data_IF_060488781100
#
_entry.id   IF_060488781100
#
_cell.length_a   1.000
_cell.length_b   1.000
_cell.length_c   1.000
_cell.angle_alpha   90.00
_cell.angle_beta   90.00
_cell.angle_gamma   90.00
#
_symmetry.space_group_name_H-M   'P 1'
#
loop_
_entity.id
_entity.type
_entity.pdbx_description
1 polymer ?
#
# COMPACT_ATOMS: atom_id res chain seq x y z
N UNK A 1 20.60 -38.75 20.05
CA UNK A 1 18.59 -38.18 20.00
C UNK A 1 18.94 -36.97 20.94
N UNK A 2 19.08 -35.57 20.48
CA UNK A 2 18.97 -34.33 20.78
C UNK A 2 17.47 -33.86 20.16
N UNK A 3 16.61 -33.62 21.36
CA UNK A 3 15.41 -32.94 21.33
C UNK A 3 15.43 -31.33 21.26
N UNK A 4 15.28 -31.25 19.87
CA UNK A 4 14.97 -29.54 19.09
C UNK A 4 13.69 -29.07 20.11
N UNK A 5 13.47 -28.77 20.82
CA UNK A 5 12.21 -27.46 21.28
C UNK A 5 12.18 -26.65 20.57
N UNK A 6 11.02 -26.02 19.87
CA UNK A 6 10.48 -25.21 19.31
C UNK A 6 10.53 -23.95 20.36
N UNK A 7 11.08 -22.99 19.92
CA UNK A 7 10.88 -21.83 20.61
C UNK A 7 10.07 -20.70 19.93
N UNK A 8 9.00 -20.82 20.01
CA UNK A 8 8.06 -19.75 19.08
C UNK A 8 8.76 -18.23 19.39
N UNK A 9 9.50 -17.81 18.58
CA UNK A 9 10.24 -16.08 18.30
C UNK A 9 8.63 -15.10 18.58
N UNK A 10 8.45 -14.57 19.80
CA UNK A 10 7.24 -13.95 20.58
C UNK A 10 7.47 -12.66 19.56
N UNK A 11 6.85 -12.24 18.59
CA UNK A 11 6.71 -10.77 18.33
C UNK A 11 6.51 -10.20 19.04
N UNK A 12 6.84 -8.91 19.90
CA UNK A 12 6.40 -7.76 20.62
C UNK A 12 5.29 -6.74 20.05
N UNK A 13 4.27 -6.86 19.84
CA UNK A 13 3.01 -6.06 19.95
C UNK A 13 3.37 -4.76 20.40
N UNK A 14 3.75 -3.62 19.60
CA UNK A 14 3.68 -2.40 20.52
C UNK A 14 2.79 -1.88 20.59
N UNK A 15 1.58 -1.54 21.55
CA UNK A 15 0.74 -0.51 21.74
C UNK A 15 0.75 0.63 22.35
N UNK A 16 -0.35 1.33 21.60
CA UNK A 16 -0.60 3.05 21.86
C UNK A 16 -1.81 2.71 23.05
N UNK A 17 -1.78 3.40 23.34
CA UNK A 17 -2.82 3.98 24.56
C UNK A 17 -3.32 5.58 24.25
N UNK A 18 -4.48 5.75 24.37
CA UNK A 18 -5.06 6.84 23.98
C UNK A 18 -6.37 6.78 24.54
N UNK A 19 -7.13 8.06 24.67
CA UNK A 19 -8.00 8.48 25.82
C UNK A 19 -9.38 9.07 24.93
N UNK A 20 -10.50 8.07 24.99
CA UNK A 20 -12.07 8.65 24.20
C UNK A 20 -13.07 8.96 25.24
N UNK A 21 -13.92 9.50 25.21
CA UNK A 21 -15.15 9.81 26.00
C UNK A 21 -16.23 8.78 25.34
N UNK A 22 -16.75 8.56 24.30
CA UNK A 22 -17.52 7.99 23.79
C UNK A 22 -17.46 6.29 24.13
N UNK A 23 -18.41 5.48 24.50
CA UNK A 23 -18.24 4.02 24.92
C UNK A 23 -18.10 3.43 23.57
N UNK A 24 -17.63 2.10 23.66
CA UNK A 24 -17.23 1.30 22.52
C UNK A 24 -18.54 1.05 21.95
N UNK A 25 -18.30 0.77 20.31
CA UNK A 25 -19.41 0.47 19.82
C UNK A 25 -20.15 -0.85 19.88
N UNK A 26 -19.58 -2.13 19.78
CA UNK A 26 -19.98 -3.54 19.84
C UNK A 26 -19.60 -4.23 21.11
N UNK A 27 -18.92 -4.40 22.13
CA UNK A 27 -19.10 -5.00 23.54
C UNK A 27 -18.63 -4.27 24.68
N UNK A 28 -19.28 -4.54 25.62
CA UNK A 28 -18.27 -4.19 26.92
C UNK A 28 -18.91 -5.61 27.87
N UNK A 29 -17.69 -6.01 28.44
CA UNK A 29 -17.76 -7.07 30.26
C UNK A 29 -17.38 -6.32 31.13
N UNK A 30 -18.30 -6.06 31.33
CA UNK A 30 -18.91 -5.60 33.29
C UNK A 30 -18.02 -6.51 34.14
N UNK A 31 -17.10 -6.41 35.20
CA UNK A 31 -16.91 -7.50 35.96
C UNK A 31 -17.13 -6.69 37.28
N UNK A 32 -17.95 -7.07 38.65
CA UNK A 32 -18.26 -6.39 39.64
C UNK A 32 -17.69 -7.24 40.49
N UNK A 33 -16.81 -8.44 40.50
CA UNK A 33 -16.05 -8.56 41.75
C UNK A 33 -14.70 -9.29 41.34
N UNK A 34 -13.75 -8.18 40.86
CA UNK A 34 -12.46 -8.55 39.94
C UNK A 34 -11.77 -9.67 41.38
N UNK A 35 -11.47 -8.93 42.68
CA UNK A 35 -10.83 -9.62 43.27
C UNK A 35 -10.77 -10.78 43.37
N UNK A 36 -12.22 -11.60 43.41
CA UNK A 36 -12.90 -12.62 43.69
C UNK A 36 -12.28 -13.79 42.29
N UNK A 37 -12.42 -13.23 41.41
CA UNK A 37 -11.90 -13.88 40.08
C UNK A 37 -10.69 -13.96 39.64
N UNK A 38 -9.79 -12.86 40.14
CA UNK A 38 -8.26 -13.19 40.46
C UNK A 38 -7.67 -14.26 41.34
N UNK A 39 -8.25 -14.12 42.52
CA UNK A 39 -8.00 -15.51 43.88
C UNK A 39 -8.94 -16.88 43.34
N UNK A 40 -9.77 -16.96 42.35
CA UNK A 40 -10.06 -18.30 41.52
C UNK A 40 -9.34 -19.03 41.19
N UNK A 41 -8.87 -20.12 40.85
CA UNK A 41 -8.20 -21.09 40.27
C UNK A 41 -8.43 -20.93 38.33
N UNK A 42 -9.52 -19.93 38.33
CA UNK A 42 -9.82 -19.75 36.79
C UNK A 42 -8.75 -19.07 36.25
N UNK A 43 -8.00 -19.76 35.07
CA UNK A 43 -7.36 -19.15 34.12
C UNK A 43 -7.42 -17.94 33.51
N UNK A 44 -9.02 -18.30 33.38
CA UNK A 44 -9.45 -17.23 32.24
C UNK A 44 -10.96 -16.98 32.55
N UNK A 45 -11.72 -15.97 31.88
CA UNK A 45 -12.99 -15.58 32.33
C UNK A 45 -13.13 -15.06 30.18
N UNK A 46 -14.20 -15.64 29.99
CA UNK A 46 -14.79 -15.91 28.77
C UNK A 46 -16.06 -15.20 28.85
N UNK A 47 -16.27 -14.19 28.07
CA UNK A 47 -17.53 -13.02 27.74
C UNK A 47 -18.33 -14.21 27.11
N UNK A 48 -19.81 -13.26 27.24
CA UNK A 48 -20.52 -13.70 26.14
C UNK A 48 -20.82 -13.53 24.73
N UNK A 49 -20.76 -14.13 23.85
CA UNK A 49 -20.95 -14.28 22.37
C UNK A 49 -21.68 -12.97 22.30
N UNK A 50 -20.70 -11.52 21.33
CA UNK A 50 -21.48 -10.70 20.49
C UNK A 50 -21.25 -10.63 18.88
N UNK A 51 -22.33 -10.15 18.10
CA UNK A 51 -22.13 -9.90 16.91
C UNK A 51 -21.87 -8.49 16.71
N UNK A 52 -20.39 -8.51 15.54
CA UNK A 52 -19.97 -7.52 15.45
C UNK A 52 -19.50 -8.03 13.96
N UNK A 53 -19.54 -7.11 13.08
CA UNK A 53 -19.13 -7.38 11.32
C UNK A 53 -19.43 -8.75 10.77
N UNK A 54 -20.79 -8.89 10.67
CA UNK A 54 -21.09 -9.95 10.59
C UNK A 54 -20.58 -11.35 10.54
N UNK A 55 -19.94 -11.23 11.73
CA UNK A 55 -19.06 -12.53 13.03
C UNK A 55 -19.35 -12.40 14.22
N UNK A 56 -19.09 -13.46 15.01
CA UNK A 56 -19.02 -13.92 16.41
C UNK A 56 -18.08 -13.67 16.91
N UNK A 57 -18.18 -12.91 17.79
CA UNK A 57 -16.93 -12.78 18.46
C UNK A 57 -17.06 -12.87 20.35
N UNK A 58 -16.12 -13.76 21.11
CA UNK A 58 -16.00 -13.41 22.63
C UNK A 58 -15.00 -12.32 22.48
N UNK A 59 -14.82 -12.63 24.06
CA UNK A 59 -13.61 -11.78 24.84
C UNK A 59 -13.03 -12.77 26.01
N UNK A 60 -11.80 -13.30 25.99
CA UNK A 60 -10.92 -14.10 26.78
C UNK A 60 -10.25 -12.95 27.53
N UNK A 61 -10.29 -13.09 28.97
CA UNK A 61 -9.49 -12.13 29.93
C UNK A 61 -9.06 -12.85 30.65
N UNK A 62 -7.45 -12.56 30.82
CA UNK A 62 -6.85 -13.22 31.81
C UNK A 62 -6.47 -12.64 32.86
N UNK A 63 -6.84 -12.49 34.30
CA UNK A 63 -6.69 -11.62 34.95
C UNK A 63 -5.64 -11.62 35.60
N UNK A 64 -5.09 -12.29 35.58
CA UNK A 64 -3.48 -13.02 36.62
C UNK A 64 -2.91 -12.65 34.84
N UNK A 65 -3.04 -13.01 33.82
CA UNK A 65 -1.24 -13.20 32.65
C UNK A 65 -2.13 -14.63 32.65
N UNK A 66 -1.90 -14.64 30.60
CA UNK A 66 -1.99 -15.98 30.21
C UNK A 66 -0.42 -16.60 30.53
N UNK A 67 -0.31 -17.62 31.20
CA UNK A 67 0.31 -18.47 31.73
C UNK A 67 1.62 -18.85 30.15
N UNK A 68 0.60 -19.65 29.04
CA UNK A 68 1.28 -19.74 27.98
C UNK A 68 2.12 -18.74 27.47
N UNK A 69 2.03 -17.75 27.70
CA UNK A 69 2.69 -16.24 27.10
C UNK A 69 3.10 -15.53 28.01
N UNK A 70 3.78 -15.95 29.28
CA UNK A 70 4.75 -15.84 30.31
C UNK A 70 4.36 -14.38 30.72
N UNK A 71 2.95 -14.02 30.56
CA UNK A 71 2.73 -12.55 30.68
C UNK A 71 2.08 -12.35 32.05
N UNK A 72 2.48 -13.12 33.26
CA UNK A 72 2.12 -12.82 34.51
C UNK A 72 2.80 -10.88 35.14
N UNK A 73 1.84 -11.00 36.04
CA UNK A 73 1.76 -9.71 36.60
C UNK A 73 0.71 -8.91 35.37
N UNK A 74 0.59 -9.04 34.38
CA UNK A 74 -0.22 -8.20 33.70
C UNK A 74 -1.73 -9.19 33.66
N UNK A 75 -2.76 -7.83 32.88
CA UNK A 75 -4.31 -8.56 32.41
C UNK A 75 -3.95 -8.57 31.29
N UNK A 76 -4.20 -9.65 30.69
CA UNK A 76 -3.94 -10.44 28.75
C UNK A 76 -5.43 -10.39 28.70
N UNK A 77 -5.88 -9.83 27.16
CA UNK A 77 -7.33 -9.97 27.21
C UNK A 77 -7.09 -10.38 25.33
N UNK A 78 -7.91 -10.75 25.12
CA UNK A 78 -7.59 -11.62 23.55
C UNK A 78 -9.28 -11.57 23.05
N UNK A 79 -9.44 -11.29 21.76
CA UNK A 79 -10.58 -11.68 20.88
C UNK A 79 -10.49 -12.69 20.27
N UNK A 80 -11.87 -13.91 20.25
CA UNK A 80 -11.91 -14.85 19.70
C UNK A 80 -12.93 -14.93 18.64
N UNK A 81 -12.69 -15.64 17.50
CA UNK A 81 -13.94 -15.62 16.58
C UNK A 81 -14.39 -16.90 16.55
N UNK A 82 -16.31 -16.53 16.75
CA UNK A 82 -16.83 -18.34 17.02
C UNK A 82 -17.40 -18.71 15.79
N UNK A 83 -17.85 -19.91 15.86
CA UNK A 83 -18.87 -20.25 15.01
C UNK A 83 -17.80 -20.27 13.62
N UNK A 84 -17.10 -20.94 13.64
CA UNK A 84 -16.06 -21.11 12.74
C UNK A 84 -16.12 -22.05 11.76
N UNK A 85 -17.02 -23.16 12.34
CA UNK A 85 -17.66 -24.34 12.06
C UNK A 85 -18.68 -24.04 10.96
N UNK A 86 -19.11 -22.98 10.87
CA UNK A 86 -20.14 -22.03 9.92
C UNK A 86 -19.87 -21.72 8.76
N UNK A 87 -18.20 -21.49 8.64
CA UNK A 87 -17.66 -20.97 7.71
C UNK A 87 -16.90 -21.57 6.48
N UNK A 88 -16.59 -20.91 5.73
CA UNK A 88 -16.78 -22.12 4.34
C UNK A 88 -15.07 -22.21 4.58
N UNK A 89 -14.95 -23.90 4.22
CA UNK A 89 -13.13 -24.13 4.00
C UNK A 89 -12.42 -23.21 3.29
N UNK A 90 -11.25 -22.79 4.17
CA UNK A 90 -10.00 -21.80 4.40
C UNK A 90 -10.42 -20.47 3.87
N UNK A 91 -11.61 -19.70 5.29
CA UNK A 91 -12.28 -18.72 5.31
C UNK A 91 -10.90 -17.92 5.85
N UNK A 92 -10.91 -16.63 5.61
CA UNK A 92 -10.19 -15.29 6.00
C UNK A 92 -11.54 -14.04 6.76
N UNK A 93 -10.81 -13.82 7.64
CA UNK A 93 -11.64 -12.67 8.38
C UNK A 93 -10.56 -11.45 8.77
N UNK A 94 -10.82 -10.29 8.63
CA UNK A 94 -9.71 -9.07 8.20
C UNK A 94 -11.06 -8.18 8.69
N UNK A 95 -10.54 -7.61 10.11
CA UNK A 95 -11.01 -7.06 11.09
C UNK A 95 -9.99 -6.07 11.81
N UNK A 96 -10.25 -4.63 11.87
CA UNK A 96 -9.71 -3.60 13.24
C UNK A 96 -10.12 -3.87 14.18
N UNK A 97 -9.58 -3.96 15.51
CA UNK A 97 -9.85 -4.65 16.62
C UNK A 97 -9.07 -3.61 17.44
N UNK A 98 -10.13 -2.85 18.55
CA UNK A 98 -9.45 -2.29 19.52
C UNK A 98 -10.19 -2.53 20.57
N UNK A 99 -9.52 -2.29 21.89
CA UNK A 99 -9.67 -2.85 23.27
C UNK A 99 -9.74 -1.68 24.16
N UNK A 100 -10.56 -1.91 25.19
CA UNK A 100 -10.68 -0.78 26.03
C UNK A 100 -10.89 -0.80 27.31
N UNK A 101 -10.71 -0.34 28.63
CA UNK A 101 -11.11 -0.09 29.41
C UNK A 101 -11.73 0.74 30.29
N UNK A 102 -12.40 0.85 30.76
CA UNK A 102 -13.61 1.92 31.42
C UNK A 102 -12.51 2.79 32.84
N UNK A 103 -12.69 4.28 32.33
CA UNK A 103 -11.94 5.34 33.87
C UNK A 103 -12.69 5.54 34.38
N UNK A 104 -13.53 5.13 35.63
CA UNK A 104 -14.32 5.26 36.47
C UNK A 104 -14.41 6.74 36.80
N UNK A 105 -12.94 7.79 37.15
CA UNK A 105 -12.89 8.62 37.79
C UNK A 105 -13.17 9.61 36.36
N UNK A 106 -12.75 9.40 35.76
CA UNK A 106 -12.90 10.27 34.57
C UNK A 106 -13.68 10.22 33.95
N UNK A 107 -14.81 9.59 33.61
CA UNK A 107 -15.86 8.84 33.27
C UNK A 107 -15.80 8.82 31.47
N UNK A 108 -14.12 8.05 31.43
CA UNK A 108 -13.72 8.14 30.00
C UNK A 108 -13.70 6.83 29.61
N UNK A 109 -12.68 6.14 28.73
CA UNK A 109 -12.01 4.85 28.05
C UNK A 109 -10.43 5.16 27.51
N UNK A 110 -9.84 4.13 28.00
CA UNK A 110 -8.61 4.21 28.06
C UNK A 110 -8.63 3.13 26.50
N UNK A 111 -7.76 3.35 25.41
CA UNK A 111 -8.26 2.80 24.29
C UNK A 111 -6.97 2.32 23.80
N UNK A 112 -6.63 1.05 23.70
CA UNK A 112 -5.64 0.28 23.40
C UNK A 112 -5.57 0.02 22.02
N UNK A 113 -4.26 -0.05 20.86
CA UNK A 113 -4.17 -0.47 19.57
C UNK A 113 -2.91 -0.90 19.31
N UNK A 114 -2.56 -1.49 18.44
CA UNK A 114 -1.40 -1.87 17.60
C UNK A 114 -1.11 -1.38 16.69
N UNK A 115 0.35 -0.52 17.16
CA UNK A 115 0.94 0.33 16.13
C UNK A 115 1.68 -0.39 15.37
N UNK A 116 2.31 -1.64 15.45
CA UNK A 116 3.34 -2.08 14.29
C UNK A 116 2.96 -2.70 13.31
N UNK A 117 1.57 -3.64 13.45
CA UNK A 117 1.57 -4.35 12.19
C UNK A 117 0.57 -3.77 11.45
N UNK A 118 -0.11 -2.53 11.28
CA UNK A 118 -1.62 -1.57 10.83
C UNK A 118 -2.32 -2.40 11.97
N UNK A 119 -3.76 -1.50 11.60
CA UNK A 119 -4.80 -1.68 11.96
C UNK A 119 -5.53 -3.21 12.13
N UNK A 120 -5.41 -3.91 10.98
CA UNK A 120 -5.68 -5.04 10.12
C UNK A 120 -5.40 -5.93 11.07
N UNK A 121 -6.10 -6.44 11.21
CA UNK A 121 -6.02 -8.60 11.84
C UNK A 121 -7.00 -9.57 10.95
N UNK A 122 -5.97 -10.28 10.70
CA UNK A 122 -6.49 -11.57 9.73
C UNK A 122 -6.57 -12.73 11.01
N UNK A 123 -7.95 -12.91 10.91
CA UNK A 123 -8.61 -14.47 11.79
C UNK A 123 -8.17 -15.37 10.47
N UNK A 124 -8.07 -16.71 10.81
CA UNK A 124 -8.38 -17.71 9.85
C UNK A 124 -8.17 -19.16 10.46
N UNK A 125 -8.92 -20.15 9.63
CA UNK A 125 -8.72 -21.51 10.23
C UNK A 125 -7.66 -22.09 11.33
N UNK A 126 -6.68 -21.03 10.89
CA UNK A 126 -5.10 -21.70 12.13
C UNK A 126 -4.98 -20.85 13.45
N UNK A 127 -5.40 -19.18 13.09
CA UNK A 127 -5.73 -18.43 13.95
C UNK A 127 -6.95 -17.66 13.62
N UNK A 128 -7.60 -18.26 15.77
CA UNK A 128 -9.13 -17.96 15.37
C UNK A 128 -8.27 -16.68 16.85
N UNK A 129 -7.73 -16.33 17.66
CA UNK A 129 -7.60 -15.58 18.37
C UNK A 129 -6.18 -14.65 18.13
N UNK A 130 -6.50 -13.24 18.81
CA UNK A 130 -5.75 -12.08 18.15
C UNK A 130 -6.04 -11.26 19.98
N UNK A 131 -4.95 -10.61 20.14
CA UNK A 131 -5.19 -9.44 21.05
C UNK A 131 -3.73 -9.60 22.00
N UNK A 132 -4.17 -8.81 23.22
CA UNK A 132 -2.85 -8.22 24.13
C UNK A 132 -2.29 -9.21 24.94
N UNK A 133 -1.00 -10.04 24.85
CA UNK A 133 -0.77 -10.33 26.43
C UNK A 133 -0.21 -9.95 27.69
N UNK A 134 0.07 -8.53 27.03
CA UNK A 134 0.40 -8.36 28.67
C UNK A 134 -0.15 -6.65 28.10
N UNK A 135 -1.86 -6.37 28.04
CA UNK A 135 -2.47 -4.87 28.26
C UNK A 135 -2.18 -4.30 28.49
N UNK A 136 -2.33 -4.13 30.35
CA UNK A 136 -2.48 -3.36 31.30
C UNK A 136 -1.15 -4.12 32.58
N UNK A 137 -0.47 -4.02 33.04
CA UNK A 137 0.08 -4.38 34.02
C UNK A 137 -1.03 -4.04 35.35
N UNK A 138 -1.11 -5.32 36.00
CA UNK A 138 -1.88 -5.63 37.88
C UNK A 138 -1.53 -4.30 38.37
N UNK A 139 -0.30 -3.72 38.73
CA UNK A 139 -0.12 -2.34 39.28
C UNK A 139 -0.59 -1.38 38.74
N UNK A 140 -0.75 -0.96 37.48
CA UNK A 140 -1.50 0.37 36.93
C UNK A 140 -2.92 -0.22 37.28
N UNK A 141 -3.27 -1.55 36.74
CA UNK A 141 -4.94 -1.51 36.65
C UNK A 141 -5.06 -1.02 38.23
N UNK A 142 -4.86 -1.74 39.00
CA UNK A 142 -5.05 -1.94 40.71
C UNK A 142 -4.98 -0.43 41.23
N UNK A 143 -4.18 0.40 40.53
CA UNK A 143 -3.61 1.80 41.51
C UNK A 143 -4.85 2.89 41.10
N UNK A 144 -5.67 3.00 42.21
CA UNK A 144 -6.60 3.87 42.39
C UNK A 144 -6.53 5.40 41.51
N UNK A 145 -5.63 5.85 41.31
CA UNK A 145 -5.32 7.31 40.37
C UNK A 145 -5.56 7.04 38.78
N UNK A 146 -5.49 5.51 38.57
CA UNK A 146 -5.72 5.64 36.96
C UNK A 146 -7.59 5.15 37.03
N UNK A 147 -8.47 4.93 37.99
CA UNK A 147 -9.77 4.89 37.67
C UNK A 147 -9.72 3.62 37.15
N UNK A 148 -9.51 2.38 36.66
CA UNK A 148 -9.57 1.33 36.13
C UNK A 148 -10.87 0.02 37.05
N UNK A 149 -10.47 0.21 38.67
CA UNK A 149 -10.72 -0.70 39.12
C UNK A 149 -11.53 0.30 40.57
N UNK A 150 -12.84 0.22 40.55
CA UNK A 150 -13.66 1.16 41.39
C UNK A 150 -14.37 0.38 42.28
N UNK A 151 -14.56 -0.20 43.64
CA UNK A 151 -15.40 -0.60 44.49
C UNK A 151 -15.15 -2.41 43.72
N UNK A 152 -14.31 -2.57 43.65
CA UNK A 152 -14.09 -4.20 43.32
C UNK A 152 -14.58 -4.25 41.74
N UNK A 153 -15.04 -3.39 40.95
CA UNK A 153 -15.89 -3.42 39.38
C UNK A 153 -15.13 -2.62 38.31
N UNK A 154 -15.20 -3.19 37.14
CA UNK A 154 -14.22 -2.45 36.17
C UNK A 154 -14.79 -3.16 35.12
N UNK A 155 -14.32 -2.76 33.69
CA UNK A 155 -15.44 -2.61 32.57
C UNK A 155 -14.22 -2.90 31.43
N UNK A 156 -13.80 -3.97 30.92
CA UNK A 156 -13.37 -3.59 29.40
C UNK A 156 -14.55 -3.92 28.15
N UNK A 157 -13.31 -3.32 27.30
CA UNK A 157 -14.68 -3.61 25.56
C UNK A 157 -13.72 -3.88 24.82
N UNK A 158 -14.33 -4.26 23.50
CA UNK A 158 -14.06 -4.40 22.34
C UNK A 158 -14.87 -3.84 21.03
N UNK A 159 -14.22 -3.18 20.46
CA UNK A 159 -14.60 -2.82 19.08
C UNK A 159 -13.73 -3.63 17.71
N UNK A 160 -14.81 -4.42 17.08
CA UNK A 160 -14.19 -4.86 15.70
C UNK A 160 -15.12 -3.95 14.47
N UNK A 161 -14.45 -3.52 13.86
CA UNK A 161 -14.73 -3.46 12.45
C UNK A 161 -14.53 -3.93 11.55
N UNK A 162 -15.47 -4.53 10.53
CA UNK A 162 -14.61 -5.22 9.29
C UNK A 162 -14.12 -4.15 8.37
N UNK A 163 -12.58 -4.77 8.17
CA UNK A 163 -11.83 -4.32 7.07
C UNK A 163 -12.27 -5.08 6.06
N UNK A 164 -13.24 -4.70 5.29
CA UNK A 164 -13.55 -4.98 4.20
C UNK A 164 -12.27 -5.47 3.50
N UNK A 165 -12.27 -6.67 2.95
CA UNK A 165 -11.06 -6.35 1.36
C UNK A 165 -11.82 -5.34 1.01
N UNK A 166 -10.82 -4.36 0.51
CA UNK A 166 -10.71 -3.29 -0.61
C UNK A 166 -11.75 -4.20 -1.27
N UNK A 167 -13.15 -3.52 -1.90
CA UNK A 167 -13.88 -3.92 -2.59
C UNK A 167 -13.37 -4.47 -3.93
N UNK A 168 -13.49 -6.02 -3.86
CA UNK A 168 -12.74 -6.37 -5.66
C UNK A 168 -13.27 -5.15 -6.51
N UNK A 169 -14.68 -4.50 -6.53
CA UNK A 169 -14.60 -3.13 -7.02
C UNK A 169 -13.93 -2.36 -7.27
N UNK A 170 -12.63 -1.83 -6.60
CA UNK A 170 -11.52 -0.88 -6.32
C UNK A 170 -10.68 -1.71 -7.46
N UNK A 171 -10.67 -1.66 -8.52
CA UNK A 171 -10.62 -1.07 -10.10
C UNK A 171 -9.20 -1.05 -10.14
N UNK A 172 -8.28 -2.26 -10.74
CA UNK A 172 -7.22 -2.64 -11.15
C UNK A 172 -6.63 -1.33 -11.96
N UNK A 173 -5.57 -0.91 -11.17
CA UNK A 173 -4.62 0.57 -11.26
C UNK A 173 -3.26 -0.48 -11.82
N UNK A 174 -3.01 -0.59 -12.88
CA UNK A 174 -1.68 -1.02 -13.91
C UNK A 174 -1.08 0.14 -14.10
N UNK A 175 0.22 0.14 -13.75
CA UNK A 175 1.33 0.67 -13.60
C UNK A 175 2.26 -0.15 -14.24
N UNK A 176 2.44 0.45 -15.55
CA UNK A 176 3.35 -0.55 -16.58
C UNK A 176 4.48 -0.09 -16.46
N UNK A 177 5.28 -0.89 -15.90
CA UNK A 177 7.12 -1.01 -15.58
C UNK A 177 7.48 -1.33 -17.09
N UNK A 178 7.93 -0.20 -17.77
CA UNK A 178 8.62 -0.35 -19.07
C UNK A 178 9.78 -1.21 -18.62
N UNK A 179 10.10 -3.11 -19.44
CA UNK A 179 10.54 -4.01 -19.40
C UNK A 179 12.08 -3.24 -20.59
N UNK A 180 12.46 -1.89 -20.67
CA UNK A 180 13.26 -1.82 -22.19
C UNK A 180 13.94 -0.09 -21.62
N UNK A 181 15.06 -0.14 -22.41
CA UNK A 181 15.95 1.64 -22.01
C UNK A 181 15.19 2.25 -23.24
N UNK A 182 13.89 1.91 -23.78
CA UNK A 182 12.78 2.76 -23.94
C UNK A 182 11.46 2.83 -24.01
N UNK A 183 11.31 4.34 -23.31
CA UNK A 183 9.92 4.67 -22.93
C UNK A 183 9.02 5.10 -24.20
N UNK A 184 9.42 5.06 -25.34
CA UNK A 184 9.16 5.68 -26.16
C UNK A 184 8.24 4.84 -27.28
N UNK A 185 7.05 5.27 -27.92
CA UNK A 185 6.06 4.70 -28.79
C UNK A 185 6.07 5.64 -30.31
N UNK A 186 6.73 4.77 -30.84
CA UNK A 186 6.71 5.42 -32.54
C UNK A 186 5.60 5.05 -33.24
N UNK A 187 5.09 5.60 -34.32
CA UNK A 187 4.09 5.81 -35.38
C UNK A 187 4.22 6.39 -36.38
N UNK A 188 4.47 5.37 -37.64
CA UNK A 188 4.77 6.36 -38.66
C UNK A 188 3.66 6.16 -39.38
N UNK A 189 2.90 7.17 -40.14
CA UNK A 189 1.90 7.07 -40.96
C UNK A 189 2.34 7.38 -42.28
N UNK A 190 2.23 6.18 -43.12
CA UNK A 190 2.62 6.33 -44.60
C UNK A 190 1.33 7.18 -45.46
N UNK A 191 1.87 7.29 -46.79
CA UNK A 191 0.48 8.41 -47.06
C UNK A 191 -0.47 9.35 -46.60
N UNK A 192 0.20 9.97 -45.68
CA UNK A 192 -0.60 11.09 -45.02
C UNK A 192 -1.09 12.01 -45.69
N UNK A 193 -0.57 12.17 -46.87
CA UNK A 193 -1.16 13.67 -47.43
C UNK A 193 -2.37 13.21 -48.41
N UNK A 194 -3.14 11.61 -48.39
CA UNK A 194 -4.36 11.53 -48.97
C UNK A 194 -4.90 10.70 -48.08
N UNK A 195 -4.67 11.10 -46.78
CA UNK A 195 -5.57 10.30 -45.56
C UNK A 195 -6.92 10.88 -45.78
N UNK A 196 -8.13 10.14 -45.69
CA UNK A 196 -9.76 11.13 -45.61
C UNK A 196 -10.16 10.72 -44.63
N UNK A 197 -10.01 9.74 -43.63
CA UNK A 197 -10.14 9.67 -42.43
C UNK A 197 -10.48 10.75 -41.86
N UNK A 198 -11.48 10.60 -40.34
CA UNK A 198 -11.39 11.68 -39.57
C UNK A 198 -10.42 11.99 -37.96
N UNK A 199 -9.98 10.53 -38.03
CA UNK A 199 -9.04 9.62 -37.32
C UNK A 199 -8.29 8.80 -37.50
N UNK A 200 -7.05 8.17 -37.26
CA UNK A 200 -6.24 7.57 -37.47
C UNK A 200 -6.01 6.85 -35.89
N UNK A 201 -5.66 5.07 -36.37
CA UNK A 201 -5.11 4.94 -34.99
C UNK A 201 -4.23 4.15 -35.09
N UNK A 202 -3.22 4.69 -34.52
CA UNK A 202 -1.93 3.47 -33.81
C UNK A 202 -1.90 1.93 -33.64
N UNK A 203 -1.11 1.22 -33.93
CA UNK A 203 -1.32 0.04 -33.40
C UNK A 203 -1.46 -0.22 -32.08
N UNK A 204 -1.74 -0.76 -31.17
CA UNK A 204 -1.98 -0.55 -29.81
C UNK A 204 -1.04 -1.43 -29.18
N UNK A 205 -0.45 -0.66 -28.13
CA UNK A 205 1.40 -0.95 -27.62
C UNK A 205 0.70 -0.84 -26.07
N UNK A 206 0.86 -2.59 -24.95
CA UNK A 206 0.44 -2.03 -24.23
C UNK A 206 -1.15 -2.09 -23.92
N UNK A 207 -1.07 -1.27 -23.42
CA UNK A 207 -2.65 -0.69 -23.00
C UNK A 207 -2.90 0.44 -23.56
N UNK A 208 -2.21 1.24 -24.27
CA UNK A 208 -2.11 2.35 -25.56
C UNK A 208 -2.67 2.30 -26.73
N UNK A 209 -3.39 3.55 -27.15
CA UNK A 209 -3.21 3.83 -28.50
C UNK A 209 -2.72 5.13 -28.86
N UNK A 210 -2.42 5.47 -29.98
CA UNK A 210 -2.44 7.17 -30.14
C UNK A 210 -3.42 7.27 -31.38
N UNK A 211 -3.89 8.80 -31.30
CA UNK A 211 -4.82 8.97 -32.45
C UNK A 211 -4.49 10.20 -32.80
N UNK A 212 -4.74 10.38 -34.32
CA UNK A 212 -4.42 11.54 -34.93
C UNK A 212 -5.84 11.93 -35.78
N UNK A 213 -6.08 13.23 -35.30
CA UNK A 213 -7.10 13.59 -36.54
C UNK A 213 -6.39 14.45 -37.63
N UNK A 214 -5.91 14.11 -38.75
CA UNK A 214 -5.11 14.81 -39.71
C UNK A 214 -5.58 16.42 -40.28
N UNK A 215 -7.42 16.40 -39.91
CA UNK A 215 -7.97 17.66 -39.86
C UNK A 215 -8.40 18.42 -38.89
N UNK A 216 -7.78 18.06 -37.90
CA UNK A 216 -8.41 18.26 -36.48
C UNK A 216 -9.46 17.84 -35.58
N UNK A 217 -9.81 18.29 -34.48
CA UNK A 217 -10.99 17.80 -33.66
C UNK A 217 -11.34 19.11 -32.61
N UNK A 218 -12.70 19.15 -32.59
CA UNK A 218 -13.15 20.12 -31.68
C UNK A 218 -12.92 21.76 -32.10
N UNK A 219 -12.21 22.06 -31.66
CA UNK A 219 -12.09 23.94 -31.56
C UNK A 219 -10.56 24.04 -33.11
N UNK A 220 -9.71 23.10 -32.93
CA UNK A 220 -8.87 23.07 -34.24
C UNK A 220 -9.26 22.49 -35.61
N UNK A 221 -10.92 21.93 -36.02
CA UNK A 221 -11.22 21.21 -37.17
C UNK A 221 -10.96 22.50 -38.16
N UNK A 222 -9.89 22.07 -39.48
CA UNK A 222 -9.76 22.28 -40.64
C UNK A 222 -8.47 23.52 -40.19
N UNK A 223 -8.19 23.86 -39.51
CA UNK A 223 -6.53 24.51 -38.83
C UNK A 223 -5.43 23.76 -38.68
N UNK A 224 -5.71 22.69 -37.57
CA UNK A 224 -4.89 22.33 -36.71
C UNK A 224 -4.98 20.95 -36.35
N UNK A 225 -4.02 19.80 -36.70
CA UNK A 225 -3.61 18.65 -36.08
C UNK A 225 -4.23 18.14 -34.94
N UNK A 226 -4.75 17.32 -34.35
CA UNK A 226 -4.77 16.98 -32.80
C UNK A 226 -4.26 16.03 -33.19
N UNK A 227 -3.92 15.36 -31.81
CA UNK A 227 -3.25 13.99 -31.18
C UNK A 227 -3.22 13.86 -29.80
N UNK A 228 -3.96 12.91 -29.50
CA UNK A 228 -3.96 12.01 -28.13
C UNK A 228 -3.27 11.05 -28.31
N UNK A 229 -3.24 10.49 -26.75
CA UNK A 229 -3.32 9.17 -26.07
C UNK A 229 -4.62 8.26 -25.66
N UNK A 230 -4.60 7.18 -26.25
CA UNK A 230 -5.65 6.65 -25.88
C UNK A 230 -5.23 5.75 -25.33
N UNK A 231 -6.80 5.15 -24.18
CA UNK A 231 -6.54 3.40 -24.09
C UNK A 231 -7.18 2.47 -24.13
N UNK A 232 -6.65 1.35 -24.76
CA UNK A 232 -7.42 0.28 -25.02
C UNK A 232 -8.43 -0.99 -24.58
N UNK A 233 -9.67 -0.45 -24.48
CA UNK A 233 -10.40 -1.13 -23.50
C UNK A 233 -10.55 -2.57 -23.20
N UNK A 234 -9.87 -3.47 -24.73
CA UNK A 234 -10.25 -4.64 -24.13
C UNK A 234 -8.93 -5.16 -23.52
N UNK A 235 -8.06 -4.27 -23.14
CA UNK A 235 -6.87 -4.83 -22.42
C UNK A 235 -7.25 -4.56 -21.38
N UNK A 236 -8.11 -3.98 -20.17
CA UNK A 236 -8.51 -3.68 -19.02
C UNK A 236 -9.88 -4.38 -18.71
N UNK A 237 -10.05 -4.52 -16.77
CA UNK A 237 -10.85 -4.88 -16.50
C UNK A 237 -12.22 -3.94 -16.10
N UNK A 238 -13.50 -4.28 -15.78
CA UNK A 238 -14.47 -3.37 -15.76
C UNK A 238 -14.35 -2.15 -14.69
N UNK A 239 -14.18 -0.72 -14.86
CA UNK A 239 -14.38 0.67 -13.90
C UNK A 239 -12.48 0.67 -13.93
N UNK A 240 -11.47 0.15 -14.48
CA UNK A 240 -10.18 0.29 -14.87
C UNK A 240 -9.82 2.03 -14.76
N UNK A 241 -8.85 2.14 -14.38
CA UNK A 241 -8.09 3.66 -14.12
C UNK A 241 -6.62 3.60 -14.65
N UNK A 242 -6.02 4.30 -15.36
CA UNK A 242 -4.35 4.20 -15.87
C UNK A 242 -3.98 5.23 -15.62
N UNK A 243 -3.25 5.94 -14.96
CA UNK A 243 -2.44 7.64 -15.11
C UNK A 243 -1.17 7.09 -16.30
N UNK A 244 -1.32 7.98 -17.06
CA UNK A 244 -0.28 7.88 -18.18
C UNK A 244 -0.07 9.52 -18.04
N UNK A 245 1.81 10.14 -17.53
CA UNK A 245 2.41 10.99 -18.17
C UNK A 245 3.03 10.69 -19.49
N UNK A 246 2.90 11.42 -20.26
CA UNK A 246 3.77 11.60 -21.50
C UNK A 246 4.38 12.71 -22.45
N UNK A 247 4.93 12.57 -23.39
CA UNK A 247 5.22 13.98 -24.28
C UNK A 247 4.70 12.70 -25.57
N UNK A 248 4.02 13.88 -26.21
CA UNK A 248 3.47 13.73 -27.63
C UNK A 248 4.04 14.90 -28.47
N UNK A 249 4.69 13.78 -29.48
CA UNK A 249 5.81 14.39 -30.67
C UNK A 249 5.05 14.43 -32.01
N UNK A 250 4.88 15.51 -32.77
CA UNK A 250 5.41 15.21 -34.12
C UNK A 250 6.60 15.43 -34.26
N UNK A 251 7.82 14.06 -35.16
CA UNK A 251 8.42 14.30 -35.41
C UNK A 251 8.97 14.62 -36.44
N UNK A 252 9.99 16.05 -36.22
CA UNK A 252 10.88 16.78 -37.41
C UNK A 252 11.55 15.50 -38.11
N UNK A 253 11.34 15.14 -39.40
CA UNK A 253 12.45 14.14 -40.31
C UNK A 253 13.78 14.56 -40.65
N UNK A 254 13.75 16.05 -40.71
CA UNK A 254 15.47 16.34 -41.43
C UNK A 254 16.30 16.99 -40.14
N UNK A 255 15.60 17.53 -39.48
CA UNK A 255 16.54 18.44 -38.60
C UNK A 255 16.53 18.49 -36.90
N UNK A 256 15.87 17.27 -36.91
CA UNK A 256 15.08 16.86 -35.54
C UNK A 256 14.46 17.80 -34.07
N UNK A 257 14.12 18.65 -34.93
CA UNK A 257 13.44 19.32 -34.20
C UNK A 257 11.79 19.24 -34.15
N UNK A 258 11.46 18.47 -33.40
CA UNK A 258 10.37 17.97 -32.90
C UNK A 258 9.37 18.69 -32.07
N UNK A 259 8.08 19.12 -32.64
CA UNK A 259 6.75 19.54 -32.26
C UNK A 259 6.41 18.87 -31.29
N UNK A 260 6.97 19.21 -29.67
CA UNK A 260 6.45 18.43 -28.52
C UNK A 260 4.91 19.23 -27.53
N UNK A 261 4.60 18.15 -27.03
CA UNK A 261 3.93 18.86 -25.70
C UNK A 261 3.27 17.89 -24.71
N UNK A 262 3.64 17.71 -23.49
CA UNK A 262 3.87 16.76 -22.42
C UNK A 262 2.53 16.83 -21.63
N UNK A 263 1.44 15.74 -21.46
CA UNK A 263 0.33 15.93 -20.94
C UNK A 263 0.80 14.49 -19.48
N UNK A 264 -0.27 14.99 -19.11
CA UNK A 264 -0.06 14.14 -17.49
C UNK A 264 -1.68 14.36 -17.07
N UNK A 265 -2.41 12.96 -17.10
CA UNK A 265 -3.68 12.21 -17.53
C UNK A 265 -4.14 11.33 -16.49
N UNK A 266 -5.37 11.03 -16.15
CA UNK A 266 -6.02 10.16 -15.67
C UNK A 266 -6.97 9.42 -16.47
N UNK A 267 -6.89 8.42 -16.97
CA UNK A 267 -7.45 7.62 -18.44
C UNK A 267 -8.63 6.37 -17.49
N UNK A 268 -9.95 6.32 -17.87
CA UNK A 268 -11.15 5.69 -17.35
C UNK A 268 -12.06 5.50 -18.61
N UNK A 269 -13.07 4.90 -18.15
CA UNK A 269 -14.33 4.18 -18.86
C UNK A 269 -14.98 5.63 -19.15
N UNK A 270 -15.28 6.92 -18.82
CA UNK A 270 -15.58 8.24 -18.91
C UNK A 270 -14.71 8.72 -19.77
N UNK A 271 -13.84 8.59 -19.64
CA UNK A 271 -12.34 9.49 -20.07
C UNK A 271 -11.49 8.60 -21.14
N UNK A 272 -11.64 7.91 -21.80
CA UNK A 272 -10.61 6.43 -22.02
C UNK A 272 -9.44 7.04 -23.65
N UNK A 273 -9.34 8.26 -23.34
CA UNK A 273 -8.39 9.50 -24.16
C UNK A 273 -8.21 10.66 -23.75
N UNK A 274 -7.35 11.08 -23.98
CA UNK A 274 -6.64 13.00 -23.62
C UNK A 274 -5.18 13.11 -24.15
N UNK A 275 -5.90 14.50 -24.77
CA UNK A 275 -4.64 15.32 -25.84
C UNK A 275 -5.07 16.67 -26.23
N UNK A 276 -4.32 16.77 -27.36
CA UNK A 276 -4.48 18.41 -27.40
C UNK A 276 -5.41 18.22 -29.24
N UNK A 277 -6.89 18.98 -29.25
CA UNK A 277 -7.53 19.76 -30.20
C UNK A 277 -6.83 20.54 -31.18
N UNK A 278 -5.50 20.81 -30.40
CA UNK A 278 -4.75 22.06 -31.11
C UNK A 278 -3.05 22.26 -30.64
N UNK A 279 -2.76 20.64 -31.48
CA UNK A 279 -1.45 20.32 -31.58
C UNK A 279 -0.62 21.43 -32.11
N UNK A 280 -0.50 21.20 -33.65
CA UNK A 280 0.19 21.41 -34.35
C UNK A 280 -0.64 22.58 -35.60
N UNK A 281 -0.33 23.76 -36.09
CA UNK A 281 -0.82 23.72 -37.31
C UNK A 281 -0.61 23.31 -38.41
N UNK A 282 -1.78 23.03 -39.03
CA UNK A 282 -1.60 22.09 -40.43
C UNK A 282 -0.85 23.48 -41.56
N UNK A 283 -0.55 24.20 -41.58
CA UNK A 283 0.56 25.40 -42.53
C UNK A 283 1.58 24.94 -41.88
N UNK A 284 1.83 25.25 -40.51
CA UNK A 284 3.25 24.66 -40.43
C UNK A 284 3.59 23.10 -40.29
N UNK A 285 2.78 22.01 -40.83
CA UNK A 285 2.53 20.71 -40.48
C UNK A 285 2.95 20.39 -42.09
N UNK A 286 2.38 21.28 -42.93
CA UNK A 286 2.65 21.08 -44.35
C UNK A 286 3.74 21.88 -45.15
N UNK A 287 4.56 22.73 -44.47
CA UNK A 287 5.44 23.89 -44.80
C UNK A 287 6.49 22.60 -44.80
N UNK A 288 7.32 22.32 -46.49
CA UNK A 288 8.05 21.84 -46.83
C UNK A 288 9.65 21.75 -45.85
N UNK A 289 9.92 23.16 -45.60
CA UNK A 289 11.11 23.35 -45.15
C UNK A 289 11.06 23.45 -43.22
N UNK A 290 9.76 22.58 -42.55
CA UNK A 290 9.76 22.27 -41.40
C UNK A 290 9.82 20.92 -41.41
N UNK A 291 10.16 19.87 -42.70
CA UNK A 291 10.54 18.62 -42.32
C UNK A 291 9.55 17.57 -41.61
N UNK A 292 8.68 17.70 -41.21
CA UNK A 292 7.25 17.04 -40.22
C UNK A 292 6.61 16.01 -41.51
N UNK A 293 6.22 16.24 -42.64
CA UNK A 293 6.11 15.16 -44.01
C UNK A 293 7.57 15.26 -44.78
N UNK A 294 7.90 13.73 -44.82
CA UNK A 294 8.95 13.47 -45.32
C UNK A 294 8.18 12.51 -46.38
N UNK A 295 8.44 12.74 -47.90
CA UNK A 295 7.58 11.94 -48.86
C UNK A 295 6.32 11.19 -48.93
N UNK A 296 5.43 12.62 -47.98
CA UNK A 296 4.12 12.20 -47.49
C UNK A 296 3.81 11.73 -46.54
N UNK A 297 5.00 10.97 -45.30
CA UNK A 297 5.22 10.32 -44.23
C UNK A 297 4.75 11.52 -43.04
N UNK A 298 4.42 10.85 -42.72
CA UNK A 298 4.23 11.62 -40.73
C UNK A 298 4.69 10.66 -39.96
N UNK A 299 5.24 11.11 -39.11
CA UNK A 299 6.33 10.04 -37.53
C UNK A 299 5.77 10.72 -36.00
N UNK A 300 4.88 10.45 -35.57
CA UNK A 300 4.12 10.65 -34.53
C UNK A 300 4.82 9.93 -33.78
N UNK A 301 5.35 10.25 -32.03
CA UNK A 301 5.63 9.01 -30.75
C UNK A 301 5.10 10.07 -29.42
N UNK A 302 4.73 9.10 -28.63
CA UNK A 302 4.35 9.28 -27.20
C UNK A 302 5.59 8.64 -26.62
N UNK A 303 6.65 9.77 -25.87
CA UNK A 303 7.76 9.17 -24.48
C UNK A 303 6.91 9.21 -23.71
N UNK A 304 6.77 8.14 -22.82
CA UNK A 304 6.18 8.14 -21.54
C UNK A 304 7.51 8.22 -20.23
N UNK A 305 6.77 9.30 -19.56
CA UNK A 305 7.89 9.61 -18.51
C UNK A 305 7.38 8.24 -17.25
N UNK A 306 8.46 8.08 -16.74
CA UNK A 306 8.96 6.75 -16.01
C UNK A 306 8.00 6.99 -14.76
N UNK A 307 6.68 6.61 -14.52
CA UNK A 307 5.98 6.77 -13.13
C UNK A 307 6.33 5.50 -12.40
N UNK A 308 7.10 5.09 -11.49
CA UNK A 308 7.10 4.03 -10.96
C UNK A 308 7.98 4.24 -9.44
N UNK A 309 8.07 2.95 -9.14
CA UNK A 309 8.98 2.90 -7.84
C UNK A 309 10.13 2.75 -8.21
N UNK A 310 11.40 3.20 -7.06
CA UNK A 310 11.85 3.05 -7.41
C UNK A 310 12.78 2.58 -5.77
N UNK A 311 14.11 2.06 -5.79
CA UNK A 311 14.97 2.12 -4.75
C UNK A 311 16.02 2.71 -4.15
N UNK A 312 15.47 3.19 -2.62
CA UNK A 312 16.72 4.05 -1.99
C UNK A 312 17.36 3.77 -0.76
N UNK A 313 18.44 3.41 -0.90
CA UNK A 313 19.54 2.62 -0.37
C UNK A 313 20.27 3.68 0.66
N UNK A 314 20.35 3.84 2.02
CA UNK A 314 21.62 4.74 2.58
C UNK A 314 22.55 3.38 3.75
N UNK A 315 23.49 3.42 2.72
CA UNK A 315 24.63 2.08 3.27
C UNK A 315 25.16 2.98 4.85
N UNK A 316 25.19 3.34 5.25
CA UNK A 316 25.29 3.40 6.39
C UNK A 316 23.97 4.41 7.03
N UNK A 317 23.01 4.01 6.97
CA UNK A 317 21.70 4.40 7.39
C UNK A 317 21.32 5.87 7.19
N UNK A 318 19.85 6.19 7.30
CA UNK A 318 19.40 7.29 6.58
C UNK A 318 19.28 8.66 7.48
N UNK A 319 20.26 8.49 8.43
CA UNK A 319 20.78 10.04 9.22
C UNK A 319 19.32 10.66 10.35
N UNK A 320 18.22 9.94 10.11
CA UNK A 320 16.80 10.38 10.90
C UNK A 320 16.96 10.05 12.17
N UNK A 321 17.04 8.10 12.15
CA UNK A 321 16.75 7.72 13.39
C UNK A 321 17.82 7.35 14.42
N UNK A 322 17.90 6.93 15.35
CA UNK A 322 18.90 6.61 16.61
C UNK A 322 19.73 5.34 15.70
N UNK A 323 19.01 4.45 14.85
CA UNK A 323 20.43 3.76 14.00
C UNK A 323 21.02 4.33 13.31
N UNK A 324 21.17 5.75 13.30
CA UNK A 324 22.22 6.25 11.93
C UNK A 324 23.92 5.68 12.41
N UNK A 325 24.69 5.10 11.20
CA UNK A 325 25.94 5.03 11.10
C UNK A 325 26.03 3.21 12.11
N UNK A 326 25.06 3.00 12.20
CA UNK A 326 24.84 1.05 12.97
C UNK A 326 24.08 0.27 12.47
N UNK A 327 22.91 0.75 10.81
CA UNK A 327 22.13 -0.23 10.27
C UNK A 327 22.61 0.67 8.84
N UNK A 328 22.08 -0.57 7.89
CA UNK A 328 21.47 -0.51 6.50
C UNK A 328 20.59 0.30 6.13
N UNK A 329 19.83 1.17 5.83
CA UNK A 329 18.64 1.52 5.28
C UNK A 329 17.82 1.31 4.14
N UNK A 330 16.95 0.73 3.86
CA UNK A 330 16.42 0.31 2.59
C UNK A 330 14.98 0.70 2.82
N UNK A 331 14.56 1.56 1.14
CA UNK A 331 13.36 2.18 0.53
C UNK A 331 12.85 1.78 -0.66
N UNK A 332 11.45 1.75 -0.77
CA UNK A 332 11.19 1.78 -1.96
C UNK A 332 10.36 3.40 -2.06
N UNK A 333 10.69 4.44 -2.96
CA UNK A 333 10.42 5.42 -3.21
C UNK A 333 9.75 5.77 -4.33
N UNK A 334 8.40 6.44 -4.55
CA UNK A 334 7.90 6.98 -5.75
C UNK A 334 8.70 7.87 -6.56
N UNK A 335 8.86 7.46 -7.78
CA UNK A 335 10.16 8.00 -8.47
C UNK A 335 8.88 9.18 -9.40
N UNK A 336 9.97 10.60 -9.28
CA UNK A 336 9.23 11.88 -9.49
C UNK A 336 7.91 12.30 -9.14
N UNK A 337 7.78 11.76 -7.38
CA UNK A 337 6.55 12.14 -7.08
C UNK A 337 5.74 13.14 -7.15
N UNK A 338 6.67 14.90 -6.95
CA UNK A 338 6.25 16.09 -7.30
C UNK A 338 6.01 16.07 -8.57
N UNK A 339 5.95 15.69 -9.09
CA UNK A 339 5.50 15.92 -10.56
C UNK A 339 4.09 14.98 -11.15
N UNK A 340 3.72 14.28 -9.55
CA UNK A 340 2.30 13.73 -9.70
C UNK A 340 1.15 14.86 -9.36
N UNK A 341 -0.07 14.43 -9.65
CA UNK A 341 -1.42 15.62 -9.77
C UNK A 341 -1.40 15.32 -8.20
N UNK A 342 -2.12 16.70 -7.74
CA UNK A 342 -2.90 16.83 -6.29
C UNK A 342 -3.45 15.72 -5.75
N UNK A 343 -3.16 15.12 -4.56
CA UNK A 343 -4.18 14.54 -3.70
C UNK A 343 -3.76 12.93 -4.68
N UNK A 344 -2.73 12.66 -5.27
CA UNK A 344 -2.59 11.24 -5.92
C UNK A 344 -2.20 10.26 -4.68
N UNK A 345 -2.11 9.28 -4.76
CA UNK A 345 -2.15 8.11 -3.38
C UNK A 345 -1.60 7.12 -3.97
N UNK A 346 -0.85 5.92 -3.70
CA UNK A 346 -0.21 4.97 -4.45
C UNK A 346 -0.29 4.25 -3.29
N UNK A 347 -0.84 3.19 -3.48
CA UNK A 347 -1.09 1.51 -2.56
C UNK A 347 0.28 0.57 -3.18
N UNK A 348 1.19 0.43 -2.62
CA UNK A 348 1.87 -1.14 -2.97
C UNK A 348 2.24 -1.85 -1.73
N UNK A 349 2.20 -3.41 -1.91
CA UNK A 349 2.06 -4.48 -1.14
C UNK A 349 3.70 -4.61 -2.18
N UNK A 350 5.12 -4.67 -1.30
CA UNK A 350 6.22 -5.42 -1.34
C UNK A 350 6.91 -5.81 -0.40
N UNK A 351 8.00 -6.66 -1.21
CA UNK A 351 8.98 -7.19 -0.26
C UNK A 351 10.51 -6.52 -0.26
N UNK A 352 11.28 -6.03 0.36
CA UNK A 352 12.49 -5.24 0.32
C UNK A 352 13.23 -6.81 0.89
N UNK A 353 14.27 -6.86 0.11
CA UNK A 353 15.06 -8.09 -0.19
C UNK A 353 16.66 -7.67 -0.06
N UNK A 354 17.83 -8.30 0.71
CA UNK A 354 18.92 -8.18 0.46
C UNK A 354 19.42 -9.65 0.51
N UNK A 355 19.91 -9.58 -0.73
CA UNK A 355 20.37 -10.94 -1.36
C UNK A 355 21.91 -11.52 -0.54
N UNK A 356 21.46 -12.95 -0.02
CA UNK A 356 22.92 -13.34 0.25
C UNK A 356 23.20 -14.22 -1.55
N UNK A 357 24.64 -13.08 -0.90
CA UNK A 357 25.28 -13.82 -2.52
C UNK A 357 26.23 -15.46 -2.21
N UNK A 358 26.22 -16.03 -1.35
CA UNK A 358 26.72 -17.13 -0.62
C UNK A 358 26.00 -18.72 -0.52
N UNK A 359 24.73 -18.18 0.05
CA UNK A 359 23.62 -19.16 -0.08
C UNK A 359 22.87 -18.75 -0.08
N UNK A 360 21.25 -19.74 -0.31
CA UNK A 360 19.73 -19.05 -0.88
C UNK A 360 19.25 -18.33 0.70
N UNK A 361 19.68 -17.79 1.44
CA UNK A 361 19.43 -17.58 2.47
C UNK A 361 18.76 -15.52 2.65
N UNK A 362 18.25 -15.30 1.70
CA UNK A 362 17.83 -14.24 2.13
C UNK A 362 17.36 -12.99 2.55
N UNK A 363 17.58 -12.01 3.13
CA UNK A 363 16.78 -11.50 4.09
C UNK A 363 15.86 -10.43 3.87
N UNK A 364 14.93 -10.80 4.11
CA UNK A 364 13.55 -9.92 3.63
C UNK A 364 12.85 -9.44 4.66
N UNK A 365 12.29 -8.24 4.32
CA UNK A 365 11.26 -7.44 4.95
C UNK A 365 10.05 -6.99 3.77
N UNK A 366 8.47 -7.82 4.66
CA UNK A 366 7.47 -7.00 3.80
C UNK A 366 6.51 -6.04 4.74
N UNK A 367 5.74 -5.53 3.47
CA UNK A 367 5.24 -4.44 4.05
C UNK A 367 4.12 -3.95 2.87
N UNK A 368 2.81 -3.13 3.58
CA UNK A 368 2.06 -2.81 2.35
C UNK A 368 2.01 -1.68 2.91
N UNK A 369 2.21 -0.35 1.83
CA UNK A 369 1.60 1.34 2.54
C UNK A 369 1.21 2.17 1.12
N UNK A 370 0.47 3.04 1.49
CA UNK A 370 0.03 4.29 1.00
C UNK A 370 0.96 5.01 1.04
N UNK A 371 2.25 5.45 0.00
CA UNK A 371 2.25 6.30 -0.96
C UNK A 371 1.57 8.26 -0.98
N UNK A 372 2.07 8.73 -0.91
CA UNK A 372 1.41 10.06 -1.23
C UNK A 372 2.17 11.55 -1.38
N UNK A 373 1.80 13.12 -1.27
CA UNK A 373 2.68 13.98 -1.48
C UNK A 373 2.93 14.02 -0.35
N UNK A 374 2.82 13.92 1.02
CA UNK A 374 3.50 13.42 2.54
C UNK A 374 4.27 12.59 2.72
N UNK A 375 4.01 11.29 2.02
CA UNK A 375 4.38 10.26 2.25
C UNK A 375 5.35 9.77 0.78
N UNK A 376 6.06 10.84 0.27
CA UNK A 376 6.70 9.45 -1.12
C UNK A 376 7.35 8.41 -1.08
N UNK A 377 8.17 8.29 0.02
CA UNK A 377 8.66 7.18 0.45
C UNK A 377 8.41 6.24 1.60
N UNK A 378 9.11 5.15 1.47
CA UNK A 378 8.67 4.12 2.89
C UNK A 378 9.31 3.35 2.69
N UNK A 379 10.39 2.73 3.94
CA UNK A 379 11.17 1.24 4.05
C UNK A 379 11.37 1.27 5.71
N UNK A 380 12.58 0.22 5.61
CA UNK A 380 13.11 0.21 7.23
C UNK A 380 14.27 0.86 7.09
N UNK A 381 14.49 2.06 8.32
CA UNK A 381 15.88 2.50 9.04
C UNK A 381 16.58 1.22 9.22
N UNK A 382 15.95 0.63 9.98
CA UNK A 382 17.06 -0.71 10.96
C UNK A 382 16.88 -2.02 9.83
N UNK A 383 17.12 -1.90 8.57
CA UNK A 383 17.05 -3.26 7.25
C UNK A 383 17.80 -4.05 8.11
N UNK A 384 19.06 -4.24 8.41
CA UNK A 384 20.26 -4.86 9.13
C UNK A 384 21.74 -4.27 9.46
N UNK A 385 21.77 -4.42 10.22
CA UNK A 385 22.89 -4.04 11.38
C UNK A 385 24.35 -4.43 10.39
N UNK A 386 24.60 -3.11 10.71
CA UNK A 386 26.31 -3.08 9.49
C UNK A 386 27.49 -4.37 10.14
N UNK A 387 27.33 -4.63 11.60
CA UNK A 387 28.17 -5.64 11.49
C UNK A 387 27.27 -6.65 11.92
N UNK A 388 26.65 -6.94 10.82
CA UNK A 388 26.13 -8.13 9.86
C UNK A 388 25.91 -8.26 9.01
N UNK A 389 26.03 -7.17 8.10
CA UNK A 389 26.15 -6.55 6.93
C UNK A 389 27.84 -7.03 5.65
N UNK A 390 28.86 -6.60 7.17
CA UNK A 390 30.34 -6.85 6.90
C UNK A 390 30.58 -8.49 7.31
N UNK A 391 30.21 -8.92 8.07
CA UNK A 391 30.32 -10.04 8.39
C UNK A 391 30.85 -11.29 7.35
N UNK A 392 31.83 -11.42 7.08
CA UNK A 392 31.79 -12.37 5.95
C UNK A 392 31.07 -13.68 6.02
N UNK A 393 31.14 -14.43 6.77
CA UNK A 393 30.22 -15.76 7.19
C UNK A 393 28.93 -15.59 6.71
N UNK A 394 28.38 -13.97 6.78
CA UNK A 394 26.76 -14.30 6.27
C UNK A 394 26.63 -13.42 4.67
N UNK A 395 27.39 -13.64 4.08
CA UNK A 395 27.42 -13.79 2.86
C UNK A 395 26.58 -12.62 2.05
N UNK A 396 26.34 -11.49 2.59
CA UNK A 396 25.56 -10.55 1.91
C UNK A 396 26.39 -9.63 1.31
N UNK A 397 27.53 -9.19 1.80
CA UNK A 397 27.86 -8.20 0.98
C UNK A 397 29.54 -9.27 0.53
N UNK A 398 29.87 -9.73 -0.84
CA UNK A 398 30.91 -10.13 -1.44
C UNK A 398 31.49 -9.05 -2.37
N UNK A 399 33.19 -9.08 -2.51
CA UNK A 399 33.67 -8.07 -3.45
C UNK A 399 33.23 -7.17 -2.79
N UNK A 400 32.80 -6.28 -2.28
CA UNK A 400 32.24 -4.88 -1.93
C UNK A 400 31.10 -4.34 -2.36
N UNK A 401 30.48 -5.53 -3.00
CA UNK A 401 29.10 -5.67 -3.77
C UNK A 401 27.44 -6.17 -3.20
N UNK A 402 26.50 -5.32 -2.64
CA UNK A 402 25.41 -5.81 -2.39
C UNK A 402 24.33 -5.86 -3.48
N UNK A 403 23.38 -7.32 -3.43
CA UNK A 403 22.61 -7.17 -4.36
C UNK A 403 20.90 -7.28 -3.48
N UNK A 404 20.63 -6.05 -4.19
CA UNK A 404 19.13 -5.69 -3.44
C UNK A 404 18.18 -5.87 -4.79
N UNK A 405 16.80 -6.56 -4.34
CA UNK A 405 15.29 -6.76 -4.88
C UNK A 405 14.06 -6.19 -4.21
N UNK A 406 13.20 -5.80 -4.86
CA UNK A 406 12.20 -5.20 -4.85
C UNK A 406 10.95 -6.21 -5.51
N UNK A 407 10.50 -7.12 -4.23
CA UNK A 407 9.18 -7.71 -4.91
C UNK A 407 8.18 -6.75 -5.28
N UNK A 408 7.55 -5.93 -5.84
CA UNK A 408 6.44 -5.56 -5.85
C UNK A 408 4.96 -6.27 -6.01
N UNK A 409 3.94 -6.80 -4.91
CA UNK A 409 3.01 -7.72 -5.15
C UNK A 409 1.76 -6.89 -5.82
N UNK A 410 1.46 -5.84 -5.60
CA UNK A 410 0.49 -4.97 -5.83
C UNK A 410 0.56 -4.09 -5.68
N UNK A 411 0.07 -3.09 -7.15
CA UNK A 411 0.90 -1.32 -7.15
C UNK A 411 -0.89 -0.99 -7.48
N UNK A 412 -1.11 0.26 -6.87
CA UNK A 412 -2.58 1.19 -7.22
C UNK A 412 -2.37 2.07 -6.69
N UNK A 413 -2.56 2.94 -8.08
CA UNK A 413 -2.55 4.66 -7.61
C UNK A 413 -4.00 4.81 -7.60
N UNK A 414 -5.11 5.49 -6.27
CA UNK A 414 -5.94 6.34 -5.78
C UNK A 414 -6.21 7.45 -6.31
N UNK A 415 -7.53 7.74 -6.46
CA UNK A 415 -7.56 9.56 -6.80
C UNK A 415 -8.94 9.73 -5.87
N UNK A 416 -9.23 10.04 -4.59
CA UNK A 416 -10.14 10.26 -3.76
C UNK A 416 -11.16 11.19 -4.67
N UNK A 417 -12.11 10.41 -4.74
CA UNK A 417 -13.43 11.80 -4.73
C UNK A 417 -13.69 12.28 -3.40
N UNK A 418 -14.05 13.57 -3.62
CA UNK A 418 -14.93 13.97 -2.09
C UNK A 418 -16.27 13.67 -2.30
#
# INVERSE_FOLDING_TARGET
MIDFKYQSLFCTTAMSISKRKNEPSHYMLKIESFSLLSEATTTKIESDVFEASSHKWRLDLYPNGNREEKSGNHISLYLIICDTETLPKGWEVYVDVHFFIYDHIRHDYATFQDIMNGNRRRFHEKKMKWGFHKLISLNSFKKSENGYLENDSCVFGAEVFAVTEYAQKDRCLSMIKPPSAVNTHTWKIDNYSNVTETVLHSQVFKVGKLLVYPEGDGIGVGERLSFYLGIHKAALPDGWRVYAKCKLRVKDQSDNNDKEKGLAHWFCDSVPSWGYTSFMLLSELNDPEKGYLLNGSLIVEAEFSLVGMRLRVYPDGNGVTAAAGTNLSFYLEVHDAASLPDGWRVYANFVLRLKNQTDYDDKEKETEKWFNSLATDWGFACFMPLKQLHDPANGFLLNGSVTLEVDILLVGMFRNFI
#
